data_IF_598430607842
#
_entry.id   IF_598430607842
#
_cell.length_a   1.000
_cell.length_b   1.000
_cell.length_c   1.000
_cell.angle_alpha   90.00
_cell.angle_beta   90.00
_cell.angle_gamma   90.00
#
_symmetry.space_group_name_H-M   'P 1'
#
loop_
_entity.id
_entity.type
_entity.pdbx_description
1 polymer ?
#
# COMPACT_ATOMS: atom_id res chain seq x y z
N UNK A 1 -16.47 -11.07 13.51
CA UNK A 1 -14.72 -11.46 13.99
C UNK A 1 -13.53 -11.67 12.76
N UNK A 2 -12.73 -11.52 12.94
CA UNK A 2 -11.24 -11.47 11.92
C UNK A 2 -10.86 -13.23 12.20
N UNK A 3 -11.74 -13.98 11.78
CA UNK A 3 -11.10 -15.28 11.88
C UNK A 3 -10.44 -15.90 10.77
N UNK A 4 -8.90 -16.35 10.92
CA UNK A 4 -8.26 -16.73 9.46
C UNK A 4 -7.66 -15.81 8.97
N UNK A 5 -7.61 -14.40 8.99
CA UNK A 5 -6.75 -13.23 8.27
C UNK A 5 -5.84 -12.68 9.00
N UNK A 6 -4.16 -12.87 8.57
CA UNK A 6 -3.49 -12.14 8.92
C UNK A 6 -3.49 -10.37 9.79
N UNK A 7 -2.90 -10.68 10.70
CA UNK A 7 -3.07 -9.11 11.64
C UNK A 7 -3.26 -8.11 10.54
N UNK A 8 -2.25 -8.21 9.64
CA UNK A 8 -2.15 -6.74 8.36
C UNK A 8 -2.96 -6.88 7.69
N UNK A 9 -3.65 -7.89 7.19
CA UNK A 9 -5.23 -7.59 6.75
C UNK A 9 -6.78 -6.80 7.58
N UNK A 10 -6.53 -7.41 9.03
CA UNK A 10 -7.21 -7.10 9.88
C UNK A 10 -6.78 -5.21 9.72
N UNK A 11 -5.88 -5.11 10.13
CA UNK A 11 -5.40 -3.11 10.22
C UNK A 11 -5.34 -2.64 8.71
N UNK A 12 -5.42 -2.94 7.79
CA UNK A 12 -5.78 -2.62 6.60
C UNK A 12 -7.10 -2.66 6.06
N UNK A 13 -7.84 -3.11 6.80
CA UNK A 13 -9.58 -3.28 6.89
C UNK A 13 -10.28 -2.43 7.10
N UNK A 14 -9.55 -1.57 8.04
CA UNK A 14 -10.18 -0.49 8.79
C UNK A 14 -10.00 1.15 8.03
N UNK A 15 -9.10 0.61 7.23
CA UNK A 15 -8.53 2.05 5.97
C UNK A 15 -9.91 2.27 5.09
N UNK A 16 -10.72 3.44 4.66
CA UNK A 16 -11.49 3.65 3.86
C UNK A 16 -11.19 3.59 2.61
N UNK A 17 -11.58 2.55 1.86
CA UNK A 17 -10.71 2.04 0.53
C UNK A 17 -11.42 3.27 -0.40
N UNK A 18 -12.98 3.41 -0.33
CA UNK A 18 -13.55 4.38 -1.15
C UNK A 18 -13.42 5.62 -1.04
N UNK A 19 -13.14 6.05 0.15
CA UNK A 19 -12.73 7.23 0.17
C UNK A 19 -11.20 7.97 -0.38
N UNK A 20 -10.18 6.48 0.40
CA UNK A 20 -9.09 6.63 -0.68
C UNK A 20 -8.99 7.05 -2.23
N UNK A 21 -9.55 5.89 -2.63
CA UNK A 21 -10.13 5.98 -4.31
C UNK A 21 -10.42 7.69 -4.69
N UNK A 22 -11.37 7.98 -4.24
CA UNK A 22 -11.83 9.13 -4.53
C UNK A 22 -10.46 10.19 -4.41
N UNK A 23 -9.75 10.25 -3.92
CA UNK A 23 -8.34 11.19 -3.39
C UNK A 23 -7.73 10.71 -4.90
N UNK A 24 -7.11 9.64 -4.84
CA UNK A 24 -6.59 9.13 -5.87
C UNK A 24 -7.17 9.57 -7.04
N UNK A 25 -8.18 9.23 -7.97
CA UNK A 25 -9.05 10.16 -8.76
C UNK A 25 -8.80 11.60 -8.61
N UNK A 26 -9.33 12.78 -7.73
CA UNK A 26 -8.77 13.58 -7.59
C UNK A 26 -7.46 14.18 -8.42
N UNK A 27 -6.28 13.66 -7.31
CA UNK A 27 -5.29 13.66 -8.22
C UNK A 27 -4.38 13.02 -9.28
N UNK A 28 -5.70 12.12 -9.67
CA UNK A 28 -5.20 11.70 -11.43
C UNK A 28 -4.09 10.59 -11.35
N UNK A 29 -3.62 10.12 -10.13
CA UNK A 29 -2.27 9.44 -9.94
C UNK A 29 -1.86 8.25 -10.21
N UNK A 30 -3.06 7.49 -11.06
CA UNK A 30 -3.56 6.11 -11.30
C UNK A 30 -3.90 5.91 -12.34
N UNK A 31 -3.77 7.25 -13.14
CA UNK A 31 -4.15 7.24 -14.91
C UNK A 31 -2.63 6.31 -15.29
N UNK A 32 -3.32 5.59 -15.85
CA UNK A 32 -2.86 4.72 -17.01
C UNK A 32 -1.34 3.52 -16.37
N UNK A 33 -2.10 3.67 -14.81
CA UNK A 33 -1.91 2.51 -13.99
C UNK A 33 -2.12 0.77 -14.75
N UNK A 34 -1.18 -0.36 -15.02
CA UNK A 34 -2.29 -1.68 -14.78
C UNK A 34 -2.07 -2.39 -13.70
N UNK A 35 -1.25 -2.49 -12.51
CA UNK A 35 -1.06 -3.19 -11.73
C UNK A 35 -0.31 -2.88 -10.21
N UNK A 36 0.49 -1.99 -10.14
CA UNK A 36 0.83 -1.36 -9.37
C UNK A 36 0.19 -0.03 -8.85
N UNK A 37 -1.00 -0.21 -8.26
CA UNK A 37 -2.10 0.96 -7.78
C UNK A 37 -1.60 1.69 -6.57
N UNK A 38 -1.83 3.07 -6.93
CA UNK A 38 -1.52 4.00 -5.51
C UNK A 38 -1.94 3.34 -3.90
N UNK A 39 -3.08 2.44 -3.91
CA UNK A 39 -3.70 1.54 -2.98
C UNK A 39 -2.56 0.83 -2.83
N UNK A 40 -1.58 0.10 -3.66
CA UNK A 40 -0.71 -1.57 -3.40
C UNK A 40 0.45 -0.68 -2.75
N UNK A 41 0.47 0.77 -2.78
CA UNK A 41 1.59 1.35 -2.64
C UNK A 41 2.20 1.48 -1.07
N UNK A 42 0.36 2.38 -0.89
CA UNK A 42 -0.01 2.47 0.24
C UNK A 42 0.55 1.90 1.25
N UNK A 43 -0.21 -0.28 0.64
CA UNK A 43 0.03 -0.98 1.92
C UNK A 43 0.99 -1.54 1.83
N UNK A 44 2.51 -1.48 1.05
CA UNK A 44 3.70 -1.76 0.87
C UNK A 44 4.51 -0.59 1.81
N UNK A 45 3.84 0.49 1.93
CA UNK A 45 4.46 1.57 2.81
C UNK A 45 4.22 1.19 4.06
N UNK A 46 2.70 0.96 4.63
CA UNK A 46 2.23 0.48 5.66
C UNK A 46 3.05 -0.58 6.55
N UNK A 47 3.14 -1.86 5.19
CA UNK A 47 3.85 -2.80 5.88
C UNK A 47 5.26 -2.40 6.46
N UNK A 48 5.91 -1.54 5.90
CA UNK A 48 7.73 -1.24 6.15
C UNK A 48 7.25 -0.54 7.23
N UNK A 49 6.63 0.25 7.94
CA UNK A 49 6.51 0.70 9.26
C UNK A 49 6.18 0.24 10.14
N UNK A 50 5.09 -0.86 10.11
CA UNK A 50 4.51 -1.86 11.07
C UNK A 50 5.61 -2.99 11.36
N UNK A 51 6.40 -3.16 10.22
CA UNK A 51 7.13 -4.30 10.14
C UNK A 51 8.71 -4.00 10.61
N UNK A 52 9.08 -1.99 10.90
CA UNK A 52 10.08 -1.66 11.27
C UNK A 52 11.36 -2.16 10.12
N UNK A 53 10.91 -1.85 8.73
CA UNK A 53 11.80 -1.70 7.33
C UNK A 53 12.30 -0.51 7.48
N UNK A 54 13.90 -0.60 7.36
CA UNK A 54 14.42 0.90 7.51
C UNK A 54 14.74 1.52 5.87
N UNK A 55 14.54 0.37 4.63
CA UNK A 55 15.11 0.66 3.51
C UNK A 55 14.06 -0.25 2.66
N UNK A 56 14.14 0.46 1.38
CA UNK A 56 13.59 -0.38 0.46
C UNK A 56 13.63 -1.57 0.15
N UNK A 57 15.14 -1.62 0.30
CA UNK A 57 15.38 -2.91 -0.45
C UNK A 57 15.48 -3.99 1.04
N UNK A 58 14.91 -3.54 1.94
CA UNK A 58 15.02 -4.69 3.31
C UNK A 58 13.30 -4.93 3.41
N UNK A 59 12.77 -3.60 3.53
CA UNK A 59 10.84 -4.01 2.80
C UNK A 59 10.70 -4.90 1.54
N UNK A 60 10.91 -4.91 0.46
CA UNK A 60 11.25 -5.83 -1.14
C UNK A 60 11.72 -7.22 -0.27
N UNK A 61 13.01 -7.24 0.11
CA UNK A 61 12.85 -8.86 0.48
C UNK A 61 12.37 -9.07 1.45
N UNK A 62 11.17 -8.71 2.55
CA UNK A 62 10.20 -9.22 3.69
C UNK A 62 9.13 -9.28 2.40
N UNK A 63 8.68 -8.32 2.16
CA UNK A 63 7.66 -8.74 0.70
C UNK A 63 7.50 -10.30 0.20
N UNK A 64 9.18 -10.29 -0.57
CA UNK A 64 9.19 -11.40 -1.74
C UNK A 64 9.15 -12.64 -0.82
N UNK A 65 9.72 -12.73 0.74
CA UNK A 65 9.48 -13.86 1.74
C UNK A 65 8.16 -13.90 2.32
N UNK A 66 7.22 -13.45 1.93
CA UNK A 66 5.85 -13.51 2.37
C UNK A 66 5.05 -13.36 0.98
N UNK A 67 5.71 -13.25 -0.70
CA UNK A 67 4.78 -13.31 -1.71
C UNK A 67 3.46 -14.13 -1.89
N UNK A 68 3.54 -15.33 -1.30
CA UNK A 68 2.61 -16.69 -1.58
C UNK A 68 1.17 -15.73 -0.83
N UNK A 69 1.39 -14.92 0.44
CA UNK A 69 0.22 -14.32 1.58
C UNK A 69 0.17 -13.17 1.15
N UNK A 70 0.65 -12.02 -0.35
CA UNK A 70 0.51 -11.15 -0.21
C UNK A 70 -0.60 -10.51 -1.26
N UNK A 71 -1.07 -11.75 -2.11
CA UNK A 71 -2.41 -11.96 -2.21
C UNK A 71 -3.31 -11.34 -1.11
N UNK A 72 -3.25 -12.55 0.11
CA UNK A 72 -4.42 -12.62 0.55
C UNK A 72 -4.43 -11.42 1.83
N UNK A 73 -2.94 -10.35 2.11
CA UNK A 73 -2.46 -9.55 2.37
C UNK A 73 -3.28 -8.31 2.06
N UNK A 74 -3.58 -8.35 0.36
CA UNK A 74 -4.52 -7.33 -0.50
C UNK A 74 -3.98 -6.68 -1.13
N UNK A 75 -2.04 -6.68 -1.13
CA UNK A 75 -1.26 -5.94 -1.75
C UNK A 75 -1.30 -6.15 -3.40
N UNK A 76 -1.84 -7.42 -3.56
CA UNK A 76 -2.11 -7.72 -4.88
C UNK A 76 -0.60 -9.04 -5.33
N UNK A 77 -0.74 -8.79 -6.94
CA UNK A 77 0.44 -9.79 -7.55
C UNK A 77 1.79 -8.91 -7.58
N UNK A 78 2.75 -9.19 -7.13
CA UNK A 78 4.48 -8.61 -7.37
C UNK A 78 4.30 -7.44 -7.26
N UNK A 79 5.17 -6.68 -5.80
CA UNK A 79 5.73 -5.87 -5.19
C UNK A 79 7.03 -5.42 -5.94
N UNK A 80 7.11 -5.06 -6.86
CA UNK A 80 8.54 -5.59 -7.51
C UNK A 80 9.84 -4.27 -6.84
N UNK A 81 10.71 -4.41 -6.59
CA UNK A 81 11.66 -3.09 -6.13
C UNK A 81 11.75 -1.96 -7.24
N UNK A 82 11.15 -1.92 -8.48
CA UNK A 82 11.71 -0.98 -9.68
C UNK A 82 10.18 -0.48 -9.65
N UNK A 83 9.43 -1.07 -9.18
CA UNK A 83 7.78 -0.63 -9.06
C UNK A 83 7.07 0.60 -7.97
N UNK A 84 7.83 -0.01 -7.14
CA UNK A 84 7.95 0.70 -5.71
C UNK A 84 8.49 1.47 -5.93
N UNK A 85 9.80 2.03 -6.06
CA UNK A 85 10.85 2.84 -6.04
C UNK A 85 10.20 3.79 -7.11
N UNK A 86 9.63 3.42 -8.68
CA UNK A 86 9.51 4.35 -9.26
C UNK A 86 8.03 4.89 -8.73
N UNK A 87 7.21 4.15 -8.21
CA UNK A 87 6.27 4.85 -7.45
C UNK A 87 6.39 5.76 -6.25
N UNK A 88 7.37 5.27 -5.69
CA UNK A 88 7.87 6.43 -3.92
C UNK A 88 8.14 7.66 -4.85
N UNK A 89 8.98 7.85 -6.61
CA UNK A 89 9.43 9.09 -6.88
C UNK A 89 8.67 9.96 -7.51
N UNK A 90 7.43 9.09 -8.34
CA UNK A 90 6.93 9.83 -8.86
C UNK A 90 5.23 9.97 -8.49
N UNK A 91 4.64 9.62 -7.69
CA UNK A 91 3.75 9.95 -7.29
C UNK A 91 3.47 11.03 -6.20
N UNK A 92 2.46 11.66 -6.78
CA UNK A 92 1.72 12.92 -5.32
C UNK A 92 1.87 12.28 -4.23
N UNK A 93 2.68 12.64 -2.83
CA UNK A 93 2.77 12.38 -1.67
C UNK A 93 1.27 12.92 -1.01
N UNK A 94 0.46 13.87 -1.19
CA UNK A 94 -0.47 14.99 -1.11
C UNK A 94 -1.84 13.59 -0.83
N UNK A 95 -2.07 12.69 -1.73
CA UNK A 95 -2.72 11.71 -1.71
C UNK A 95 -2.99 10.54 -0.66
N UNK A 96 -1.60 10.51 0.13
CA UNK A 96 -1.46 10.04 1.39
C UNK A 96 -1.77 10.67 2.29
N UNK A 97 -1.32 12.14 2.58
CA UNK A 97 -1.21 12.95 3.43
C UNK A 97 -2.75 13.24 3.42
N UNK A 98 -3.63 13.49 2.28
CA UNK A 98 -5.09 14.20 2.73
C UNK A 98 -5.75 12.93 3.54
N UNK A 99 -5.66 11.75 2.85
CA UNK A 99 -5.55 10.45 3.58
C UNK A 99 -5.77 10.11 5.03
N UNK A 100 -4.73 10.57 5.06
CA UNK A 100 -3.95 10.51 6.17
C UNK A 100 -4.96 10.95 7.48
N UNK A 101 -5.18 12.48 7.12
CA UNK A 101 -5.88 13.68 7.97
C UNK A 101 -6.86 13.43 7.63
N UNK A 102 -8.02 12.52 6.86
CA UNK A 102 -8.61 11.79 6.79
C UNK A 102 -9.20 10.93 8.01
N UNK A 103 -8.27 10.08 8.13
CA UNK A 103 -8.35 8.81 9.14
C UNK A 103 -8.31 9.59 10.78
N UNK A 104 -7.85 10.59 10.79
CA UNK A 104 -7.33 11.40 12.23
C UNK A 104 -8.48 12.58 12.67
N UNK A 105 -9.43 12.81 12.10
CA UNK A 105 -10.19 13.81 11.98
C UNK A 105 -11.35 12.99 12.35
#
# INVERSE_FOLDING_TARGET
MFQDKYVFAQLTSFLNRSKFNRIVTKYGSDKYVKHFTCWNQLLALMFGQLSNRESLRDLIVALEAHHSKCYHLGMGKNVSKSSLARANQDRDYHIFEEHAYYLVS
#
